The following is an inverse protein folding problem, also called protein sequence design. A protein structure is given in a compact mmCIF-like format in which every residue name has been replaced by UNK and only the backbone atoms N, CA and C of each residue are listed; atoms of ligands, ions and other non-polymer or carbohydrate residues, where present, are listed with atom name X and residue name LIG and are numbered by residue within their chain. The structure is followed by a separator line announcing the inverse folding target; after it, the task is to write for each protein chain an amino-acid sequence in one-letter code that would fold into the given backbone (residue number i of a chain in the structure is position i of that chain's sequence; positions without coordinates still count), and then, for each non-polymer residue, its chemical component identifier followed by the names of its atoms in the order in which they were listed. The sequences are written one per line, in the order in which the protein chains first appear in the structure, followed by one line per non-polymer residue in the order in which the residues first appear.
data_IF_167825873028
#
_entry.id   IF_167825873028
#
_cell.length_a   1.000
_cell.length_b   1.000
_cell.length_c   1.000
_cell.angle_alpha   90.00
_cell.angle_beta   90.00
_cell.angle_gamma   90.00
#
_symmetry.space_group_name_H-M   'P 1'
#
loop_
_entity.id
_entity.type
_entity.pdbx_description
1 polymer ?
#
# COMPACT_ATOMS: atom_id res chain seq x y z
N UNK A 1 -5.20 -17.78 -12.05
CA UNK A 1 -4.83 -16.96 -12.75
C UNK A 1 -4.92 -15.29 -11.80
N UNK A 2 -5.72 -15.16 -10.50
CA UNK A 2 -6.52 -13.61 -10.25
C UNK A 2 -4.97 -13.78 -9.22
N UNK A 3 -4.42 -15.15 -8.84
CA UNK A 3 -3.27 -14.76 -7.34
C UNK A 3 -1.70 -14.19 -8.22
N UNK A 4 -2.02 -15.15 -9.31
CA UNK A 4 -0.66 -14.51 -9.92
C UNK A 4 -0.37 -13.32 -10.45
N UNK A 5 -1.76 -12.14 -11.01
CA UNK A 5 -2.16 -11.54 -11.09
C UNK A 5 -1.76 -10.20 -9.58
N UNK A 6 -2.24 -10.40 -8.53
CA UNK A 6 -1.80 -10.10 -7.44
C UNK A 6 -0.37 -9.88 -7.15
N UNK A 7 -0.02 -10.99 -7.19
CA UNK A 7 1.71 -10.99 -7.24
C UNK A 7 2.10 -9.84 -8.13
N UNK A 8 1.89 -10.20 -9.19
CA UNK A 8 2.20 -9.72 -9.91
C UNK A 8 2.69 -7.81 -9.82
N UNK A 9 1.11 -7.31 -9.66
CA UNK A 9 1.22 -6.22 -8.90
C UNK A 9 2.09 -5.83 -7.44
N UNK A 10 1.74 -6.53 -6.61
CA UNK A 10 2.93 -6.60 -5.25
C UNK A 10 4.29 -6.05 -5.99
N UNK A 11 4.58 -7.38 -6.98
CA UNK A 11 6.04 -6.97 -7.26
C UNK A 11 6.36 -5.89 -8.06
N UNK A 12 5.74 -5.26 -8.98
CA UNK A 12 5.77 -4.28 -9.61
C UNK A 12 5.57 -2.62 -8.58
N UNK A 13 4.89 -2.90 -7.62
CA UNK A 13 5.01 -1.48 -6.99
C UNK A 13 5.54 -1.62 -5.91
N UNK A 14 6.36 -2.80 -5.69
CA UNK A 14 7.53 -3.43 -4.80
C UNK A 14 9.06 -2.63 -5.72
N UNK A 15 9.38 -2.92 -6.74
CA UNK A 15 10.24 -2.62 -7.62
C UNK A 15 10.14 -1.13 -7.75
N UNK A 16 8.57 0.09 -8.04
CA UNK A 16 8.71 0.90 -8.63
C UNK A 16 9.22 1.59 -7.09
N UNK A 17 8.35 1.18 -5.99
CA UNK A 17 8.37 2.03 -4.60
C UNK A 17 10.39 1.73 -4.73
N UNK A 18 10.71 0.85 -4.59
CA UNK A 18 12.58 0.47 -3.83
C UNK A 18 13.38 0.83 -4.80
N UNK A 19 12.70 1.53 -6.09
CA UNK A 19 13.52 2.13 -6.73
C UNK A 19 13.36 3.73 -6.85
N UNK A 20 12.00 3.71 -6.36
CA UNK A 20 12.07 5.91 -6.00
C UNK A 20 12.68 5.97 -4.54
N UNK A 21 12.76 4.77 -3.61
CA UNK A 21 13.42 5.23 -2.21
C UNK A 21 15.28 5.26 -3.16
N UNK A 22 15.56 4.53 -3.51
CA UNK A 22 16.87 4.04 -3.99
C UNK A 22 17.44 5.27 -4.85
N UNK A 23 16.34 5.56 -5.75
CA UNK A 23 16.96 7.09 -6.46
C UNK A 23 17.03 8.17 -5.64
N UNK A 24 16.25 8.11 -4.24
CA UNK A 24 16.12 9.30 -3.05
C UNK A 24 17.21 9.28 -2.79
N UNK A 25 17.96 8.42 -2.26
CA UNK A 25 19.65 7.62 -1.56
C UNK A 25 20.69 7.94 -2.28
N UNK A 26 20.41 7.55 -3.86
CA UNK A 26 21.98 7.97 -4.78
C UNK A 26 21.72 9.67 -4.82
N UNK A 27 20.69 10.09 -5.01
CA UNK A 27 20.88 12.13 -5.13
C UNK A 27 20.28 12.67 -3.98
N UNK A 28 20.25 12.37 -2.86
CA UNK A 28 20.91 13.18 -1.68
C UNK A 28 21.79 13.19 -1.49
N UNK A 29 22.44 12.02 -1.39
CA UNK A 29 24.32 11.72 -1.32
C UNK A 29 24.50 12.56 -2.22
N UNK A 30 24.36 12.58 -3.76
CA UNK A 30 24.85 13.60 -4.50
C UNK A 30 24.32 15.23 -4.47
N UNK A 31 23.78 15.57 -3.93
CA UNK A 31 23.08 16.77 -3.80
C UNK A 31 23.93 17.44 -2.38
N UNK A 32 23.99 16.36 -1.59
CA UNK A 32 24.75 17.40 -0.29
C UNK A 32 26.42 17.11 -0.19
N UNK A 33 26.55 16.31 -1.53
CA UNK A 33 28.01 16.16 -1.87
C UNK A 33 28.24 17.51 -3.10
N UNK A 34 27.70 18.11 -3.68
CA UNK A 34 27.72 18.67 -4.53
C UNK A 34 27.02 19.71 -5.20
N UNK A 35 26.02 19.94 -3.79
CA UNK A 35 24.82 21.23 -4.03
C UNK A 35 24.54 21.17 -5.41
N UNK A 36 24.44 20.59 -6.32
CA UNK A 36 23.83 20.36 -7.23
C UNK A 36 21.91 20.86 -7.47
N UNK A 37 21.55 21.48 -7.84
CA UNK A 37 20.17 22.02 -7.70
C UNK A 37 18.98 20.72 -8.58
N UNK A 38 19.47 19.65 -9.64
CA UNK A 38 19.19 18.64 -10.00
C UNK A 38 19.30 17.54 -9.68
N UNK A 39 20.46 17.25 -8.64
CA UNK A 39 20.24 16.22 -7.41
C UNK A 39 19.07 16.20 -6.90
N UNK A 40 18.88 17.19 -6.23
CA UNK A 40 17.69 17.79 -4.88
C UNK A 40 16.41 17.26 -5.53
N UNK A 41 16.14 17.62 -7.04
CA UNK A 41 14.81 17.52 -7.50
C UNK A 41 14.75 15.55 -7.80
N UNK A 42 16.18 15.30 -8.34
CA UNK A 42 15.99 13.84 -8.71
C UNK A 42 15.42 13.38 -7.31
N UNK A 43 15.74 13.59 -6.44
CA UNK A 43 15.69 12.92 -5.32
C UNK A 43 14.67 12.99 -4.74
N UNK A 44 13.93 14.41 -4.69
CA UNK A 44 12.59 14.58 -4.39
C UNK A 44 11.68 14.02 -5.24
N UNK A 45 12.00 14.00 -6.33
CA UNK A 45 10.68 12.79 -7.34
C UNK A 45 10.92 10.79 -7.00
N UNK A 46 12.14 10.84 -6.57
CA UNK A 46 12.16 9.43 -6.03
C UNK A 46 11.63 8.93 -4.67
N UNK A 47 11.43 10.26 -3.80
CA UNK A 47 10.96 10.11 -2.34
C UNK A 47 9.51 10.41 -2.94
N UNK A 48 8.46 10.71 -3.89
CA UNK A 48 7.46 10.98 -4.26
C UNK A 48 6.82 9.66 -5.05
N UNK A 49 8.02 9.26 -5.93
CA UNK A 49 7.99 7.89 -6.26
C UNK A 49 7.61 6.75 -5.64
N UNK A 50 8.24 6.63 -4.95
CA UNK A 50 8.61 5.80 -3.19
C UNK A 50 7.14 5.77 -2.59
N UNK A 51 6.68 7.09 -2.21
CA UNK A 51 5.36 7.97 -1.22
C UNK A 51 4.52 6.83 -2.18
N UNK A 52 4.13 7.33 -3.86
CA UNK A 52 2.81 7.01 -4.23
C UNK A 52 2.70 5.29 -4.20
N UNK A 53 4.00 4.92 -4.80
CA UNK A 53 4.27 3.36 -4.59
C UNK A 53 3.59 2.52 -3.30
N UNK A 54 3.94 3.15 -1.96
CA UNK A 54 3.38 2.80 -0.82
C UNK A 54 1.81 3.03 -1.09
N UNK A 55 1.74 4.17 -1.03
CA UNK A 55 0.45 4.62 -0.71
C UNK A 55 -0.68 3.53 -1.96
N UNK A 56 -0.26 3.62 -3.29
CA UNK A 56 -1.21 2.81 -3.97
C UNK A 56 -1.17 1.26 -3.55
N UNK A 57 -0.35 1.08 -2.70
CA UNK A 57 -0.02 -0.41 -2.22
C UNK A 57 -1.23 -0.72 -0.97
N UNK A 58 -1.16 0.08 -0.02
CA UNK A 58 -2.04 0.66 0.51
C UNK A 58 -3.50 0.75 0.44
N UNK A 59 -3.79 1.86 -1.01
CA UNK A 59 -4.72 1.70 -1.43
C UNK A 59 -5.58 0.26 -2.25
N UNK A 60 -4.59 -0.21 -2.70
CA UNK A 60 -5.18 -1.48 -3.43
C UNK A 60 -5.74 -2.50 -2.54
N UNK A 61 -4.45 -2.57 -1.38
CA UNK A 61 -5.51 -3.34 -0.43
C UNK A 61 -6.72 -3.20 0.28
N UNK A 62 -7.13 -2.14 0.96
CA UNK A 62 -8.02 -1.42 1.43
C UNK A 62 -9.14 -1.96 0.48
N UNK A 63 -8.76 -1.29 -1.15
CA UNK A 63 -10.25 -1.47 -2.10
C UNK A 63 -10.10 -2.92 -2.14
N UNK A 64 -9.43 -4.37 -2.19
CA UNK A 64 -9.70 -5.07 -2.28
C UNK A 64 -10.16 -6.04 -1.40
N UNK A 65 -9.86 -5.56 -0.38
CA UNK A 65 -10.56 -6.06 1.12
C UNK A 65 -11.91 -5.63 1.28
N UNK A 66 -11.98 -4.34 1.09
CA UNK A 66 -13.97 -3.52 1.22
C UNK A 66 -14.95 -4.37 0.00
N UNK A 67 -14.20 -4.68 -1.05
CA UNK A 67 -15.11 -5.41 -2.08
C UNK A 67 -15.30 -6.97 -1.38
N UNK A 68 -14.37 -7.72 -0.57
CA UNK A 68 -14.00 -9.25 -0.65
C UNK A 68 -15.26 -8.93 0.89
N UNK A 69 -15.95 -8.15 1.63
CA UNK A 69 -16.56 -7.71 2.90
C UNK A 69 -15.46 -8.08 3.77
N UNK A 70 -14.35 -8.33 3.92
CA UNK A 70 -13.74 -8.07 4.90
C UNK A 70 -13.42 -7.14 5.87
N UNK A 71 -13.73 -5.90 5.51
CA UNK A 71 -14.10 -4.81 6.36
C UNK A 71 -15.36 -4.50 6.91
N UNK A 72 -16.74 -5.42 6.67
CA UNK A 72 -17.33 -5.32 7.69
C UNK A 72 -17.39 -6.17 9.02
N UNK A 73 -16.38 -5.43 9.84
CA UNK A 73 -16.96 -5.41 11.31
C UNK A 73 -16.61 -7.00 11.81
N UNK A 74 -15.19 -6.76 11.41
CA UNK A 74 -14.42 -7.73 12.60
C UNK A 74 -14.00 -7.00 13.46
N UNK A 75 -13.83 -6.55 14.77
CA UNK A 75 -14.09 -5.93 15.45
C UNK A 75 -12.78 -5.54 15.72
N UNK A 76 -12.78 -4.21 15.93
CA UNK A 76 -11.43 -3.61 16.14
C UNK A 76 -10.62 -3.54 17.60
N UNK A 77 -11.04 -5.72 17.89
CA UNK A 77 -10.94 -5.57 19.61
C UNK A 77 -10.84 -7.47 19.15
N UNK A 78 -11.05 -7.77 18.07
CA UNK A 78 -10.39 -9.83 17.85
C UNK A 78 -11.47 -10.26 18.25
N UNK A 79 -12.98 -10.21 18.86
CA UNK A 79 -14.24 -10.76 19.00
C UNK A 79 -15.09 -10.97 17.49
N UNK A 80 -15.33 -11.93 16.98
CA UNK A 80 -16.53 -12.18 15.91
C UNK A 80 -17.68 -11.71 17.25
N UNK A 81 -18.65 -10.80 16.59
CA UNK A 81 -19.96 -10.65 16.96
C UNK A 81 -20.58 -11.99 16.74
N UNK A 82 -21.22 -13.23 17.74
CA UNK A 82 -22.27 -13.94 17.11
C UNK A 82 -23.19 -13.42 16.32
N UNK A 83 -23.63 -13.84 15.01
CA UNK A 83 -24.86 -13.81 14.44
C UNK A 83 -26.09 -14.42 15.47
N UNK A 84 -27.07 -12.95 15.72
CA UNK A 84 -28.33 -13.80 17.01
C UNK A 84 -28.99 -14.77 16.58
N UNK A 85 -29.15 -15.56 16.71
CA UNK A 85 -29.43 -16.76 16.23
C UNK A 85 -31.40 -16.36 16.18
N UNK A 86 -31.67 -16.41 14.68
CA UNK A 86 -33.37 -15.87 14.27
C UNK A 86 -33.95 -16.97 14.97
N UNK A 87 -34.57 -16.59 16.45
CA UNK A 87 -36.12 -17.67 17.32
C UNK A 87 -36.77 -17.32 16.05
N UNK A 88 -37.41 -19.23 16.25
CA UNK A 88 -38.86 -18.77 15.07
C UNK A 88 -39.30 -18.18 16.07
N UNK A 89 -40.75 -17.58 15.14
CA UNK A 89 -41.91 -17.13 16.14
C UNK A 89 -42.92 -18.50 16.20
N UNK A 90 -43.05 -19.10 17.36
CA UNK A 90 -44.09 -19.95 17.17
C UNK A 90 -45.15 -19.32 17.87
N UNK A 91 -45.99 -18.61 16.80
CA UNK A 91 -47.35 -18.71 16.93
C UNK A 91 -48.73 -18.98 16.37
#
# INVERSE_FOLDING_TARGET
MRNLMAWAILIGVFLLAGGGFNLFRIYIEKWLAYGRVADAFVSLSGLVLGFLGTAFLGGFIYFRDKKRGKLKREGWRGRPIPKKPRVPKSS
#
